data_IF_541104591990
#
_entry.id   IF_541104591990
#
_cell.length_a   1.000
_cell.length_b   1.000
_cell.length_c   1.000
_cell.angle_alpha   90.00
_cell.angle_beta   90.00
_cell.angle_gamma   90.00
#
_symmetry.space_group_name_H-M   'P 1'
#
loop_
_entity.id
_entity.type
_entity.pdbx_description
1 polymer ?
#
# COMPACT_ATOMS: atom_id res chain seq x y z
N UNK A 1 -35.03 13.95 14.59
CA UNK A 1 -34.83 12.85 13.89
C UNK A 1 -33.34 13.02 12.83
N UNK A 2 -32.53 11.70 12.63
CA UNK A 2 -31.56 11.48 11.78
C UNK A 2 -31.97 11.83 10.65
N UNK A 3 -31.71 12.29 9.66
CA UNK A 3 -31.91 12.44 8.54
C UNK A 3 -30.91 11.45 7.54
N UNK A 4 -31.54 10.60 6.55
CA UNK A 4 -30.62 9.50 5.88
C UNK A 4 -29.55 9.52 5.28
N UNK A 5 -29.21 10.64 4.57
CA UNK A 5 -27.97 11.49 4.27
C UNK A 5 -28.61 12.81 3.85
N UNK A 6 -27.56 13.87 3.86
CA UNK A 6 -27.38 15.25 3.13
C UNK A 6 -28.17 15.95 1.77
N UNK A 7 -29.32 16.13 1.70
CA UNK A 7 -30.08 15.92 0.60
C UNK A 7 -29.26 17.54 -0.24
N UNK A 8 -29.21 17.73 -1.58
CA UNK A 8 -28.76 18.50 -2.57
C UNK A 8 -29.97 19.25 -2.94
N UNK A 9 -30.98 18.33 -3.18
CA UNK A 9 -32.60 19.03 -3.75
C UNK A 9 -33.68 17.56 -3.60
N UNK A 10 -34.46 17.82 -3.29
CA UNK A 10 -35.57 16.79 -3.14
C UNK A 10 -35.25 15.63 -4.43
N UNK A 11 -35.13 14.58 -3.64
CA UNK A 11 -35.01 13.26 -4.33
C UNK A 11 -33.89 13.23 -4.71
N UNK A 12 -32.65 13.97 -4.59
CA UNK A 12 -31.41 13.96 -4.32
C UNK A 12 -30.43 14.23 -3.76
N UNK A 13 -29.21 13.16 -3.35
CA UNK A 13 -28.45 13.02 -1.88
C UNK A 13 -27.39 13.24 -2.57
N UNK A 14 -26.32 14.22 -1.79
CA UNK A 14 -24.83 14.06 -1.76
C UNK A 14 -24.35 13.07 -1.50
N UNK A 15 -23.66 12.04 -2.78
CA UNK A 15 -22.96 11.39 -2.69
C UNK A 15 -22.01 11.12 -1.02
N UNK A 16 -22.16 9.90 -0.61
CA UNK A 16 -21.29 10.16 0.96
C UNK A 16 -20.48 8.65 0.61
N UNK A 17 -19.27 8.47 0.78
CA UNK A 17 -18.33 6.82 0.81
C UNK A 17 -18.77 6.43 2.13
N UNK A 18 -18.59 4.89 1.77
CA UNK A 18 -19.18 3.95 2.82
C UNK A 18 -17.91 3.04 2.39
N UNK A 19 -17.12 3.13 3.07
CA UNK A 19 -15.57 2.01 3.47
C UNK A 19 -16.38 0.74 4.09
N UNK A 20 -15.78 -0.26 3.62
CA UNK A 20 -15.73 -1.86 4.79
C UNK A 20 -14.75 -2.75 4.10
N UNK A 21 -14.69 -3.65 5.12
CA UNK A 21 -14.45 -4.69 4.47
C UNK A 21 -15.04 -5.38 3.30
N UNK A 22 -14.42 -6.55 2.68
CA UNK A 22 -15.74 -7.02 1.47
C UNK A 22 -16.51 -7.55 2.21
N UNK A 23 -17.11 -7.97 3.42
CA UNK A 23 -17.94 -8.99 3.52
C UNK A 23 -19.33 -7.71 3.99
N UNK A 24 -18.80 -6.13 4.92
CA UNK A 24 -19.50 -5.46 5.38
C UNK A 24 -19.74 -4.35 3.73
N UNK A 25 -19.12 -4.84 2.78
CA UNK A 25 -19.70 -4.02 1.21
C UNK A 25 -20.60 -5.09 0.93
N UNK A 26 -20.26 -6.47 0.75
CA UNK A 26 -21.29 -7.46 -0.28
C UNK A 26 -22.86 -7.06 0.68
N UNK A 27 -22.65 -6.95 2.08
CA UNK A 27 -23.87 -7.14 2.76
C UNK A 27 -24.28 -5.91 2.33
N UNK A 28 -23.94 -4.45 2.28
CA UNK A 28 -24.20 -3.05 2.13
C UNK A 28 -24.90 -3.09 0.61
N UNK A 29 -24.08 -3.86 -0.39
CA UNK A 29 -24.98 -4.25 -1.80
C UNK A 29 -25.79 -5.02 -1.48
N UNK A 30 -26.07 -5.93 -1.09
CA UNK A 30 -26.99 -7.02 -1.09
C UNK A 30 -28.40 -6.28 -0.51
N UNK A 31 -28.18 -5.41 0.68
CA UNK A 31 -28.95 -4.69 1.19
C UNK A 31 -30.21 -2.97 0.20
N UNK A 32 -29.03 -2.75 -0.29
CA UNK A 32 -29.23 -1.94 -1.66
C UNK A 32 -30.05 -2.85 -2.61
N UNK A 33 -29.35 -3.42 -3.39
CA UNK A 33 -29.90 -4.36 -4.66
C UNK A 33 -31.46 -5.07 -3.87
N UNK A 34 -31.72 -5.19 -2.62
CA UNK A 34 -33.19 -5.96 -2.25
C UNK A 34 -34.22 -4.63 -2.02
N UNK A 35 -33.92 -3.35 -1.79
CA UNK A 35 -34.56 -2.57 -1.77
C UNK A 35 -34.52 -1.64 -3.37
N UNK A 36 -34.09 -1.90 -4.38
CA UNK A 36 -33.41 -1.47 -5.64
C UNK A 36 -35.31 -0.86 -6.05
N UNK A 37 -36.25 -1.34 -5.86
CA UNK A 37 -37.46 -1.32 -6.30
C UNK A 37 -37.88 -0.86 -5.71
N UNK A 38 -37.74 0.31 -5.07
CA UNK A 38 -38.49 1.34 -3.72
C UNK A 38 -39.13 2.95 -5.10
N UNK A 39 -40.00 3.66 -4.56
CA UNK A 39 -40.38 4.50 -5.41
C UNK A 39 -39.95 5.74 -5.08
N UNK A 40 -38.71 5.96 -4.60
CA UNK A 40 -38.03 7.59 -4.25
C UNK A 40 -36.74 6.65 -3.67
N UNK A 41 -35.99 7.89 -3.94
CA UNK A 41 -34.51 7.49 -4.19
C UNK A 41 -33.98 7.15 -2.75
N UNK A 42 -34.41 7.30 -1.58
CA UNK A 42 -34.56 7.42 -0.27
C UNK A 42 -35.26 5.85 -0.39
N UNK A 43 -35.98 5.17 -0.65
CA UNK A 43 -36.32 4.10 -0.39
C UNK A 43 -35.47 3.14 -1.11
N UNK A 44 -34.89 3.59 -2.64
CA UNK A 44 -33.82 2.14 -2.77
C UNK A 44 -32.55 2.96 -2.21
N UNK A 45 -32.34 3.56 -1.39
CA UNK A 45 -30.86 3.42 -0.58
C UNK A 45 -29.70 4.37 -1.39
N UNK A 46 -29.97 5.65 -2.19
CA UNK A 46 -29.48 5.68 -3.33
C UNK A 46 -28.50 7.18 -2.57
N UNK A 47 -27.43 7.13 -2.89
CA UNK A 47 -26.46 7.93 -2.45
C UNK A 47 -25.19 7.59 -1.84
N UNK A 48 -25.03 6.44 -1.37
CA UNK A 48 -23.82 5.16 -1.06
C UNK A 48 -22.79 5.60 -1.97
N UNK A 49 -21.88 5.70 -1.89
CA UNK A 49 -20.73 4.94 -2.55
C UNK A 49 -19.89 3.93 -2.13
N UNK A 50 -20.35 2.95 -2.32
CA UNK A 50 -18.98 1.71 -1.44
C UNK A 50 -18.40 1.24 -2.15
N UNK A 51 -16.96 1.26 -0.66
CA UNK A 51 -15.72 0.94 -1.52
C UNK A 51 -15.05 -0.10 -0.83
N UNK A 52 -14.41 -0.67 -1.22
CA UNK A 52 -13.62 -1.77 -0.34
C UNK A 52 -12.56 -1.46 0.30
N UNK A 53 -11.94 -1.69 1.54
CA UNK A 53 -11.02 -1.04 2.43
C UNK A 53 -10.98 -2.25 2.96
N UNK A 54 -9.56 -3.23 2.31
CA UNK A 54 -8.99 -4.32 2.84
C UNK A 54 -7.92 -4.37 3.76
N UNK A 55 -8.13 -3.10 4.89
CA UNK A 55 -7.48 -2.99 5.92
C UNK A 55 -6.69 -4.48 6.82
N UNK A 56 -7.62 -5.25 6.57
CA UNK A 56 -7.02 -6.72 7.21
C UNK A 56 -5.80 -7.38 5.94
N UNK A 57 -5.90 -7.45 4.71
CA UNK A 57 -4.88 -7.84 4.14
C UNK A 57 -4.02 -6.63 4.53
N UNK A 58 -4.30 -5.76 4.04
CA UNK A 58 -2.87 -4.68 4.11
C UNK A 58 -2.46 -4.65 5.27
N UNK A 59 -2.95 -4.86 6.64
CA UNK A 59 -2.00 -5.31 8.06
C UNK A 59 -0.94 -6.78 8.17
N UNK A 60 -1.55 -7.51 7.00
CA UNK A 60 -1.18 -8.83 6.89
C UNK A 60 -0.26 -8.77 6.31
N UNK A 61 -0.28 -8.05 4.51
CA UNK A 61 1.04 -7.88 4.12
C UNK A 61 2.44 -7.25 4.85
N UNK A 62 1.98 -6.08 5.46
CA UNK A 62 2.54 -5.45 6.47
C UNK A 62 3.63 -6.24 7.44
N UNK A 63 2.81 -7.05 8.00
CA UNK A 63 2.87 -8.20 9.25
C UNK A 63 3.80 -8.94 8.59
N UNK A 64 4.07 -9.30 7.51
CA UNK A 64 4.75 -10.88 7.15
C UNK A 64 5.94 -10.03 6.64
N UNK A 65 6.02 -8.59 5.90
CA UNK A 65 7.28 -7.81 5.70
C UNK A 65 8.10 -7.80 7.20
N UNK A 66 7.23 -7.10 8.36
CA UNK A 66 7.95 -7.24 9.19
C UNK A 66 8.66 -8.41 9.86
N UNK A 67 7.64 -9.43 9.85
CA UNK A 67 8.26 -10.37 10.60
C UNK A 67 9.54 -10.86 9.31
N UNK A 68 9.94 -10.80 8.28
CA UNK A 68 11.42 -11.26 7.25
C UNK A 68 12.25 -9.84 7.39
N UNK A 69 11.77 -8.40 7.77
CA UNK A 69 12.81 -7.43 7.75
C UNK A 69 13.36 -6.30 8.59
N UNK A 70 12.25 -6.55 9.95
CA UNK A 70 12.50 -5.88 11.01
C UNK A 70 12.87 -6.90 12.09
N UNK A 71 13.96 -6.72 12.65
CA UNK A 71 14.64 -7.84 13.72
C UNK A 71 15.45 -6.47 14.60
N UNK A 72 15.35 -6.94 15.99
CA UNK A 72 16.63 -5.90 16.91
C UNK A 72 17.45 -6.13 16.82
N UNK A 73 17.86 -7.91 16.29
CA UNK A 73 19.30 -7.82 16.33
C UNK A 73 19.90 -7.64 14.96
N UNK A 74 18.99 -7.00 13.94
CA UNK A 74 19.62 -6.03 12.79
C UNK A 74 20.19 -4.86 12.97
N UNK A 75 20.33 -4.44 14.14
CA UNK A 75 20.61 -2.95 13.89
C UNK A 75 22.11 -2.60 13.61
N UNK A 76 23.10 -3.33 13.98
CA UNK A 76 24.21 -3.35 13.36
C UNK A 76 24.03 -3.75 11.54
N UNK A 77 23.43 -4.03 11.11
CA UNK A 77 23.24 -4.44 9.59
C UNK A 77 22.45 -3.38 8.98
N UNK A 78 23.26 -2.48 8.38
CA UNK A 78 22.87 -1.76 7.35
C UNK A 78 22.09 -1.88 6.39
N UNK A 79 21.09 -0.75 5.99
CA UNK A 79 19.75 -0.98 5.59
C UNK A 79 18.36 -2.15 6.11
N UNK A 80 18.66 -2.66 6.54
CA UNK A 80 17.44 -3.37 7.93
C UNK A 80 16.41 -2.49 8.25
N UNK A 81 15.50 -2.95 8.29
CA UNK A 81 14.24 -2.26 8.57
C UNK A 81 14.37 -1.14 10.29
N UNK A 82 15.35 -2.77 11.33
CA UNK A 82 15.65 -1.70 12.58
C UNK A 82 16.45 -0.78 12.35
N UNK A 83 17.63 -0.74 11.82
CA UNK A 83 18.91 0.05 11.85
C UNK A 83 18.44 1.08 10.95
N UNK A 84 17.33 1.04 10.27
CA UNK A 84 16.63 2.44 9.59
C UNK A 84 15.97 3.44 10.60
N UNK A 85 14.84 2.72 11.48
CA UNK A 85 14.57 2.97 12.72
C UNK A 85 14.76 3.58 13.45
N UNK A 86 16.18 3.26 13.43
CA UNK A 86 17.38 3.74 15.00
C UNK A 86 17.57 4.83 14.36
N UNK A 87 18.35 5.12 13.02
CA UNK A 87 18.88 5.94 12.66
C UNK A 87 17.99 7.33 12.09
N UNK A 88 16.91 7.07 12.09
CA UNK A 88 15.73 8.13 12.09
C UNK A 88 14.97 8.39 12.89
N UNK A 89 15.27 7.80 14.05
CA UNK A 89 15.11 7.90 15.89
C UNK A 89 13.07 7.99 15.63
N UNK A 90 13.02 7.01 14.47
CA UNK A 90 11.14 6.57 14.64
C UNK A 90 10.71 5.71 15.62
N UNK A 91 10.36 6.34 16.84
CA UNK A 91 9.93 5.42 18.30
C UNK A 91 9.05 5.02 18.19
N UNK A 92 7.89 5.57 17.47
CA UNK A 92 6.47 5.00 17.31
C UNK A 92 6.59 3.73 16.62
N UNK A 93 7.70 2.85 15.70
CA UNK A 93 7.40 1.77 15.00
C UNK A 93 7.18 0.74 16.17
N UNK A 94 6.75 -0.03 15.76
CA UNK A 94 6.43 -1.26 16.57
C UNK A 94 6.60 -2.26 16.11
N UNK A 95 7.05 -4.30 17.05
CA UNK A 95 7.38 -4.95 15.96
C UNK A 95 6.50 -5.66 14.74
N UNK A 96 5.19 -5.86 16.04
CA UNK A 96 3.79 -6.15 15.77
C UNK A 96 2.58 -5.27 14.73
N UNK A 97 2.65 -4.90 13.29
CA UNK A 97 2.47 -3.91 13.15
C UNK A 97 0.78 -3.97 13.09
N UNK A 98 -0.03 -4.52 13.59
CA UNK A 98 -1.19 -4.64 14.54
C UNK A 98 -1.96 -3.68 15.20
N UNK A 99 -0.22 -3.82 16.33
CA UNK A 99 -0.48 -2.62 17.34
C UNK A 99 -0.32 -1.08 16.96
N UNK A 100 0.12 -0.85 15.78
CA UNK A 100 1.13 0.54 15.47
C UNK A 100 0.61 0.69 14.21
N UNK A 101 -0.35 0.22 13.18
CA UNK A 101 -0.33 -0.09 12.18
C UNK A 101 -0.29 1.06 11.10
N UNK A 102 -0.90 2.20 11.42
CA UNK A 102 -0.50 3.40 11.10
C UNK A 102 1.35 4.22 10.69
N UNK A 103 1.12 3.96 11.81
CA UNK A 103 3.19 3.71 11.93
C UNK A 103 3.81 3.07 11.16
N UNK A 104 3.59 1.84 11.65
CA UNK A 104 4.71 1.08 11.17
C UNK A 104 4.40 1.00 9.44
N UNK A 105 3.26 1.31 8.66
CA UNK A 105 2.85 1.51 7.43
C UNK A 105 3.17 2.80 6.77
N UNK A 106 3.36 3.82 7.07
CA UNK A 106 3.92 5.05 6.96
C UNK A 106 5.58 5.23 7.51
N UNK A 107 6.30 4.28 8.15
CA UNK A 107 7.96 4.02 8.29
C UNK A 107 8.20 3.26 7.19
N UNK A 108 7.58 1.92 6.65
CA UNK A 108 8.31 0.97 5.48
C UNK A 108 7.83 1.99 4.56
N UNK A 109 6.62 2.63 3.93
CA UNK A 109 6.75 3.43 2.76
C UNK A 109 7.47 4.38 2.63
N UNK A 110 8.01 5.21 3.78
CA UNK A 110 9.39 6.17 3.58
C UNK A 110 10.80 5.64 3.28
N UNK A 111 10.93 4.16 4.01
CA UNK A 111 12.48 3.39 3.88
C UNK A 111 11.91 3.23 2.24
N UNK A 112 10.85 2.21 1.65
CA UNK A 112 11.18 2.01 0.66
C UNK A 112 10.59 2.99 -0.83
N UNK A 113 10.51 4.17 0.06
CA UNK A 113 10.17 5.77 -1.22
C UNK A 113 11.78 6.43 -0.91
N UNK A 114 12.80 6.20 0.21
CA UNK A 114 13.68 6.25 0.51
C UNK A 114 14.76 5.51 -0.53
N UNK A 115 14.69 4.20 -0.58
CA UNK A 115 15.78 3.96 -1.56
C UNK A 115 15.24 3.72 -3.15
N UNK A 116 14.55 3.93 -3.40
CA UNK A 116 13.63 4.16 -4.77
C UNK A 116 14.17 5.58 -5.08
N UNK A 117 14.27 6.64 -4.30
CA UNK A 117 14.59 7.61 -4.50
C UNK A 117 17.15 7.57 -4.86
N UNK A 118 17.24 7.00 -3.50
CA UNK A 118 18.25 6.52 -3.82
C UNK A 118 19.01 5.62 -4.94
N UNK A 119 18.22 4.73 -5.58
CA UNK A 119 18.42 3.87 -6.79
C UNK A 119 18.60 5.10 -8.03
N UNK A 120 17.44 5.88 -8.06
CA UNK A 120 17.04 6.48 -9.05
C UNK A 120 18.38 7.70 -9.10
N UNK A 121 18.90 8.50 -7.69
CA UNK A 121 19.90 9.40 -7.71
C UNK A 121 21.14 8.57 -8.21
N UNK A 122 21.46 7.31 -7.92
CA UNK A 122 22.73 6.53 -8.73
C UNK A 122 22.69 6.00 -10.03
N UNK A 123 21.30 5.81 -10.76
CA UNK A 123 21.05 5.35 -12.30
C UNK A 123 21.19 7.26 -13.16
N UNK A 124 20.71 7.96 -12.42
CA UNK A 124 21.06 9.61 -13.21
C UNK A 124 22.58 10.42 -12.97
N UNK A 125 23.35 9.48 -12.17
CA UNK A 125 24.63 10.21 -11.48
C UNK A 125 24.10 11.13 -10.85
N UNK A 126 23.41 11.62 -9.67
CA UNK A 126 23.18 12.73 -8.80
C UNK A 126 23.93 11.69 -7.67
N UNK A 127 24.89 12.77 -7.09
CA UNK A 127 25.49 12.33 -6.00
C UNK A 127 24.96 13.30 -4.67
N UNK A 128 24.93 14.45 -4.93
CA UNK A 128 24.26 15.05 -3.64
C UNK A 128 23.06 15.90 -3.65
N UNK A 129 22.52 16.52 -2.96
CA UNK A 129 21.15 17.03 -3.23
C UNK A 129 21.10 18.46 -4.00
N UNK A 130 22.41 18.64 -4.49
CA UNK A 130 23.01 19.99 -4.85
C UNK A 130 23.53 19.81 -6.36
N UNK A 131 23.63 18.50 -6.33
CA UNK A 131 24.09 18.38 -8.01
C UNK A 131 23.28 17.75 -9.23
N UNK A 132 23.58 18.46 -10.08
CA UNK A 132 22.92 18.22 -10.98
C UNK A 132 22.91 16.56 -11.68
N UNK A 133 22.25 16.40 -12.68
CA UNK A 133 22.33 14.32 -13.20
C UNK A 133 23.35 14.80 -14.19
N UNK A 134 24.26 13.74 -13.92
CA UNK A 134 25.86 13.58 -14.87
C UNK A 134 25.43 12.82 -16.13
N UNK A 135 24.90 11.46 -15.46
CA UNK A 135 24.39 10.59 -16.54
C UNK A 135 23.09 10.47 -17.45
N UNK A 136 21.96 11.37 -17.20
CA UNK A 136 21.08 12.10 -17.47
C UNK A 136 21.00 13.31 -17.78
N UNK A 137 21.70 14.27 -18.08
CA UNK A 137 21.51 15.53 -17.95
C UNK A 137 20.25 16.29 -18.50
N UNK A 138 19.86 17.57 -18.21
CA UNK A 138 19.14 18.45 -18.30
C UNK A 138 19.37 18.90 -19.68
N UNK A 139 18.09 19.25 -20.98
CA UNK A 139 18.72 19.84 -22.09
C UNK A 139 18.20 21.25 -21.58
N UNK A 140 19.05 22.20 -22.02
CA UNK A 140 18.78 23.24 -22.07
C UNK A 140 17.91 23.91 -22.48
N UNK A 141 17.26 23.83 -23.26
CA UNK A 141 16.16 24.49 -23.28
C UNK A 141 14.85 24.17 -22.90
N UNK A 142 14.87 23.70 -21.74
CA UNK A 142 14.21 22.84 -20.73
C UNK A 142 13.31 24.20 -19.85
N UNK A 143 13.79 25.16 -19.96
CA UNK A 143 13.24 26.24 -19.36
C UNK A 143 11.89 27.03 -20.30
N UNK A 144 12.61 27.16 -21.42
CA UNK A 144 11.46 27.50 -22.71
C UNK A 144 10.31 26.20 -23.13
N UNK A 145 10.85 25.03 -22.66
CA UNK A 145 9.89 23.57 -23.02
C UNK A 145 8.26 23.79 -22.99
N UNK A 146 7.60 23.12 -23.39
CA UNK A 146 6.22 23.06 -23.34
C UNK A 146 6.07 22.12 -21.95
N UNK A 147 4.87 22.34 -21.26
CA UNK A 147 4.35 21.06 -20.57
C UNK A 147 4.65 19.90 -20.86
N UNK A 148 4.15 19.66 -21.99
CA UNK A 148 4.09 18.22 -22.73
C UNK A 148 5.69 17.41 -22.60
N UNK A 149 6.56 18.47 -23.24
CA UNK A 149 7.76 18.58 -23.44
C UNK A 149 8.62 18.13 -21.97
N UNK A 150 7.90 18.80 -21.36
CA UNK A 150 8.48 18.49 -19.58
C UNK A 150 8.43 17.16 -19.19
N UNK A 151 7.11 16.97 -19.61
CA UNK A 151 6.55 15.90 -18.96
C UNK A 151 7.10 14.44 -19.92
N UNK A 152 7.32 14.65 -21.35
CA UNK A 152 7.88 13.55 -21.65
C UNK A 152 9.36 13.23 -21.52
N UNK A 153 10.27 14.14 -21.31
CA UNK A 153 11.46 14.22 -20.53
C UNK A 153 11.17 12.88 -19.00
N UNK A 154 10.45 13.49 -18.55
CA UNK A 154 10.22 13.10 -17.42
C UNK A 154 10.18 11.24 -17.38
N UNK A 155 9.18 11.06 -18.27
CA UNK A 155 8.70 9.70 -18.57
C UNK A 155 10.01 9.29 -18.95
N UNK A 156 10.93 9.27 -19.86
CA UNK A 156 11.86 9.37 -20.06
C UNK A 156 13.08 8.58 -19.27
N UNK A 157 13.17 9.97 -18.17
CA UNK A 157 13.99 9.50 -17.08
C UNK A 157 13.17 8.26 -16.72
N UNK A 158 12.09 8.17 -16.24
CA UNK A 158 11.57 7.48 -15.15
C UNK A 158 11.75 5.80 -15.85
N UNK A 159 11.01 5.72 -16.90
CA UNK A 159 11.65 4.30 -17.89
C UNK A 159 13.24 4.06 -17.71
N UNK A 160 14.09 4.76 -18.24
CA UNK A 160 15.68 4.82 -17.22
C UNK A 160 15.74 3.69 -16.11
N UNK A 161 15.50 4.77 -15.11
CA UNK A 161 15.61 4.35 -13.60
C UNK A 161 14.79 2.96 -13.91
N UNK A 162 13.26 2.45 -14.33
CA UNK A 162 12.66 1.19 -13.95
C UNK A 162 13.62 0.02 -14.40
N UNK A 163 14.23 0.55 -15.79
CA UNK A 163 14.34 -0.72 -16.56
C UNK A 163 15.67 -0.69 -15.97
N UNK A 164 16.96 0.21 -15.46
CA UNK A 164 17.80 -0.11 -14.47
C UNK A 164 17.96 -0.69 -13.21
N UNK A 165 16.59 -0.59 -12.48
CA UNK A 165 16.25 -0.76 -10.99
C UNK A 165 15.31 -1.89 -11.00
N UNK A 166 14.87 -2.14 -11.95
CA UNK A 166 13.41 -3.15 -11.52
C UNK A 166 13.55 -4.27 -12.82
N UNK A 167 14.18 -4.02 -13.74
CA UNK A 167 14.26 -5.12 -14.82
C UNK A 167 16.01 -6.01 -14.72
N UNK A 168 16.67 -5.01 -14.41
CA UNK A 168 17.96 -5.90 -13.86
C UNK A 168 17.54 -7.46 -13.39
N UNK A 169 17.58 -8.61 -14.19
CA UNK A 169 17.49 -9.68 -13.13
C UNK A 169 15.87 -10.43 -12.81
N UNK A 170 15.57 -10.43 -14.02
CA UNK A 170 14.21 -11.61 -13.83
C UNK A 170 14.29 -13.16 -12.84
N UNK A 171 15.38 -13.18 -11.99
CA UNK A 171 15.62 -14.50 -11.30
C UNK A 171 15.12 -14.22 -9.96
N UNK A 172 15.21 -13.10 -9.02
CA UNK A 172 15.40 -12.40 -7.77
C UNK A 172 13.67 -12.54 -7.10
N UNK A 173 13.11 -11.35 -7.95
CA UNK A 173 11.72 -11.38 -8.00
C UNK A 173 10.91 -12.27 -8.09
N UNK A 174 11.25 -13.16 -9.21
CA UNK A 174 10.30 -14.13 -9.32
C UNK A 174 10.51 -15.58 -8.22
N UNK A 175 11.85 -15.62 -8.12
CA UNK A 175 12.30 -16.33 -6.82
C UNK A 175 11.71 -16.02 -5.50
N UNK A 176 12.04 -14.67 -5.27
CA UNK A 176 10.90 -14.14 -4.43
C UNK A 176 9.26 -14.44 -4.10
N UNK A 177 8.75 -14.26 -5.14
CA UNK A 177 7.25 -14.07 -5.52
C UNK A 177 6.83 -15.98 -5.31
N UNK A 178 8.02 -16.81 -5.96
CA UNK A 178 8.08 -18.27 -5.60
C UNK A 178 7.85 -19.08 -4.31
N UNK A 179 8.59 -18.39 -3.49
CA UNK A 179 9.19 -18.83 -2.30
C UNK A 179 8.12 -18.39 -1.44
N UNK A 180 7.25 -16.83 -1.82
CA UNK A 180 6.48 -16.36 -0.80
C UNK A 180 5.17 -17.47 -1.05
N UNK A 181 5.00 -17.56 -2.37
CA UNK A 181 3.42 -18.61 -2.97
C UNK A 181 3.95 -20.02 -1.93
N UNK A 182 5.00 -20.77 -2.18
CA UNK A 182 5.68 -21.99 -1.33
C UNK A 182 5.46 -21.69 -0.13
N UNK A 183 5.75 -20.87 0.70
CA UNK A 183 5.65 -20.58 2.17
C UNK A 183 3.88 -20.60 2.58
N UNK A 184 3.04 -19.70 1.56
CA UNK A 184 1.80 -19.86 1.64
C UNK A 184 1.14 -21.30 2.01
N UNK A 185 1.51 -21.80 0.75
CA UNK A 185 1.13 -23.37 0.20
C UNK A 185 1.33 -24.46 1.62
N UNK A 186 2.35 -24.09 2.22
CA UNK A 186 2.68 -24.53 3.53
C UNK A 186 1.71 -24.50 4.69
N UNK A 187 2.35 -23.50 5.05
CA UNK A 187 0.94 -22.62 6.00
C UNK A 187 -0.78 -23.17 6.18
N UNK A 188 -1.08 -23.26 4.39
CA UNK A 188 -2.36 -24.04 4.32
C UNK A 188 -2.26 -25.30 4.28
N UNK A 189 -1.26 -26.13 3.67
CA UNK A 189 -1.40 -27.28 4.07
C UNK A 189 -0.62 -28.18 5.71
N UNK A 190 -0.59 -27.27 6.41
CA UNK A 190 -0.83 -27.13 7.89
C UNK A 190 -1.89 -28.01 8.20
N UNK A 191 -2.56 -29.05 8.61
CA UNK A 191 -3.38 -29.47 9.49
C UNK A 191 -3.79 -28.69 10.23
N UNK A 192 -5.13 -28.45 10.38
CA UNK A 192 -5.77 -28.12 11.40
C UNK A 192 -5.67 -28.90 12.61
N UNK A 193 -4.36 -29.17 13.43
CA UNK A 193 -4.26 -29.72 14.04
C UNK A 193 -4.24 -29.01 15.78
N UNK A 194 -5.59 -29.46 16.17
CA UNK A 194 -6.61 -29.33 17.21
C UNK A 194 -6.26 -28.19 18.19
N UNK A 195 -7.69 -27.49 17.77
CA UNK A 195 -8.32 -26.68 18.89
C UNK A 195 -9.79 -27.34 19.15
N UNK A 196 -9.91 -28.64 19.43
CA UNK A 196 -10.70 -29.66 19.97
C UNK A 196 -10.72 -30.15 21.30
N UNK A 197 -9.79 -28.75 22.10
CA UNK A 197 -9.82 -29.23 23.81
C UNK A 197 -10.71 -28.75 24.55
N UNK A 198 -11.20 -27.53 23.98
CA UNK A 198 -12.23 -26.77 24.64
C UNK A 198 -13.70 -27.11 24.40
N UNK A 199 -13.40 -27.81 23.47
CA UNK A 199 -15.77 -28.58 23.52
C UNK A 199 -15.93 -30.00 24.34
N UNK A 200 -14.98 -29.99 25.28
CA UNK A 200 -15.14 -31.54 26.21
C UNK A 200 -15.34 -31.05 27.65
N UNK A 201 -15.27 -29.93 27.80
CA UNK A 201 -15.84 -28.96 29.44
C UNK A 201 -16.91 -28.35 29.82
N UNK A 202 -17.95 -28.53 29.31
CA UNK A 202 -19.28 -28.42 29.62
C UNK A 202 -20.42 -29.34 29.53
#
# INVERSE_FOLDING_TARGET
>A
FQTYLPKIAEDTFDPQLLTGDQVSVERAVNVIESVSNGFSAEECLEGFNLQIDDWHAAVKILTQIFKHYYNCKSESDTCTLYSDRTLINRRNVKEDPKTAYRADRYFFVLVVKSRIIAGAMKVVGINDKCSSPTEFPMPEDMAKASKEQKLHYLHKAAAKIIDELVLEESTGINDICNQIILTQEQEDKKPAATNLQWLISL
#
